data_IF_959225143856
#
_entry.id   IF_959225143856
#
_cell.length_a   1.000
_cell.length_b   1.000
_cell.length_c   1.000
_cell.angle_alpha   90.00
_cell.angle_beta   90.00
_cell.angle_gamma   90.00
#
_symmetry.space_group_name_H-M   'P 1'
#
loop_
_entity.id
_entity.type
_entity.pdbx_description
1 polymer ?
#
# COMPACT_ATOMS: atom_id res chain seq x y z
N UNK A 1 4.76 -13.87 -6.27
CA UNK A 1 4.90 -12.41 -5.42
C UNK A 1 3.26 -11.76 -5.04
N UNK A 2 2.36 -11.75 -5.49
CA UNK A 2 1.07 -11.41 -6.00
C UNK A 2 0.51 -12.01 -4.36
N UNK A 3 0.38 -13.56 -4.48
CA UNK A 3 0.06 -13.52 -3.27
C UNK A 3 0.42 -13.48 -2.14
N UNK A 4 1.85 -13.03 -1.98
CA UNK A 4 2.46 -12.50 -0.29
C UNK A 4 1.73 -11.05 -0.62
N UNK A 5 1.96 -10.12 -1.60
CA UNK A 5 1.09 -9.21 -1.28
C UNK A 5 -0.46 -8.84 -0.57
N UNK A 6 -0.71 -9.72 -1.34
CA UNK A 6 -2.14 -10.16 -0.99
C UNK A 6 -2.57 -10.66 0.54
N UNK A 7 -1.34 -11.33 1.29
CA UNK A 7 -1.31 -11.66 2.33
C UNK A 7 -1.02 -10.52 3.45
N UNK A 8 0.14 -9.95 2.98
CA UNK A 8 -0.14 -8.34 3.55
C UNK A 8 -0.64 -7.58 3.54
N UNK A 9 -1.72 -7.36 2.54
CA UNK A 9 -2.48 -6.54 2.51
C UNK A 9 -3.80 -7.19 3.45
N UNK A 10 -4.23 -8.05 3.29
CA UNK A 10 -5.42 -8.53 4.06
C UNK A 10 -4.58 -8.43 5.48
N UNK A 11 -3.66 -8.81 6.35
CA UNK A 11 -3.69 -8.46 7.46
C UNK A 11 -3.57 -6.43 7.53
N UNK A 12 -2.59 -5.88 6.73
CA UNK A 12 -2.97 -4.75 6.86
C UNK A 12 -4.66 -4.02 6.85
N UNK A 13 -5.60 -4.63 6.13
CA UNK A 13 -7.05 -4.25 5.92
C UNK A 13 -7.14 -4.69 7.53
N UNK A 14 -7.27 -5.51 7.89
CA UNK A 14 -7.73 -6.20 9.70
C UNK A 14 -6.68 -5.22 10.37
N UNK A 15 -5.95 -4.47 10.41
CA UNK A 15 -5.31 -3.24 11.11
C UNK A 15 -6.02 -1.91 11.27
N UNK A 16 -6.31 -1.95 10.00
CA UNK A 16 -7.24 -0.52 9.61
C UNK A 16 -8.61 -0.45 9.66
N UNK A 17 -9.64 -1.36 10.26
CA UNK A 17 -10.93 -1.40 10.42
C UNK A 17 -11.91 -0.35 10.89
N UNK A 18 -10.81 0.29 11.22
CA UNK A 18 -11.49 1.81 11.99
C UNK A 18 -11.91 2.80 10.87
N UNK A 19 -11.03 2.78 10.15
CA UNK A 19 -11.12 3.93 8.87
C UNK A 19 -11.83 3.41 7.50
N UNK A 20 -12.61 4.66 6.87
CA UNK A 20 -12.98 4.08 5.97
C UNK A 20 -12.96 4.92 4.49
N UNK A 21 -13.39 4.54 3.23
CA UNK A 21 -12.68 5.34 1.71
C UNK A 21 -11.54 5.73 2.10
N UNK A 22 -11.40 6.70 1.31
CA UNK A 22 -10.05 7.15 1.04
C UNK A 22 -8.50 6.61 2.47
N UNK A 23 -9.37 7.05 3.32
CA UNK A 23 -8.39 6.85 4.04
C UNK A 23 -7.82 5.73 5.16
N UNK A 24 -9.01 4.25 4.87
CA UNK A 24 -8.59 3.20 4.77
C UNK A 24 -8.02 2.65 3.74
N UNK A 25 -7.45 3.02 3.05
CA UNK A 25 -6.71 3.12 1.39
C UNK A 25 -5.14 3.67 1.95
N UNK A 26 -5.53 4.84 2.11
CA UNK A 26 -4.32 5.45 2.85
C UNK A 26 -2.94 4.48 4.21
N UNK A 27 -4.12 3.94 5.09
CA UNK A 27 -3.78 3.26 5.78
C UNK A 27 -3.27 1.77 5.76
N UNK A 28 -3.87 1.36 5.13
CA UNK A 28 -3.76 0.02 4.59
C UNK A 28 -1.72 -0.22 3.82
N UNK A 29 -2.07 1.08 2.41
CA UNK A 29 -0.54 1.08 1.78
C UNK A 29 0.35 1.61 3.03
N UNK A 30 0.23 2.61 3.68
CA UNK A 30 0.97 2.94 4.79
C UNK A 30 2.01 1.54 5.14
N UNK A 31 0.62 1.03 5.96
CA UNK A 31 0.77 -0.35 6.50
C UNK A 31 1.77 -1.52 5.36
N UNK A 32 1.36 -1.70 4.36
CA UNK A 32 2.28 -2.73 3.64
C UNK A 32 3.43 -2.48 3.20
N UNK A 33 3.75 -1.38 3.18
CA UNK A 33 4.73 -0.40 2.66
C UNK A 33 5.17 1.03 3.26
N UNK A 34 5.61 1.50 4.04
CA UNK A 34 5.86 2.59 4.31
C UNK A 34 6.45 3.29 3.31
N UNK A 35 7.91 2.58 3.50
CA UNK A 35 8.75 3.07 2.09
C UNK A 35 8.12 3.12 0.58
N UNK A 36 7.43 2.41 0.06
CA UNK A 36 6.63 2.65 -1.16
C UNK A 36 6.06 3.63 -1.14
N UNK A 37 4.57 3.65 -0.06
CA UNK A 37 3.76 4.51 0.23
C UNK A 37 4.64 5.86 -0.11
N UNK A 38 5.60 6.52 0.46
CA UNK A 38 6.24 7.79 1.10
C UNK A 38 6.61 8.01 -0.39
N UNK A 39 7.20 6.89 -1.25
CA UNK A 39 8.00 7.42 -2.60
C UNK A 39 6.62 8.32 -3.75
N UNK A 40 5.39 7.65 -3.79
CA UNK A 40 4.27 7.27 -4.76
C UNK A 40 3.11 7.99 -4.04
N UNK A 41 2.90 8.55 -2.72
CA UNK A 41 2.25 9.23 -2.24
C UNK A 41 2.41 10.59 -1.35
N UNK A 42 3.18 10.86 -0.98
CA UNK A 42 3.92 11.56 -0.03
C UNK A 42 3.28 13.15 -0.27
N UNK A 43 3.86 13.48 -1.63
CA UNK A 43 3.81 14.85 -2.44
C UNK A 43 1.86 14.91 -2.80
N UNK A 44 1.66 13.58 -3.29
CA UNK A 44 0.28 13.90 -3.93
C UNK A 44 -1.11 13.20 -2.99
N UNK A 45 -1.42 13.44 -2.19
CA UNK A 45 -2.29 12.47 -1.01
C UNK A 45 -3.18 11.63 -1.64
N UNK A 46 -4.01 10.68 -1.68
CA UNK A 46 -4.90 10.30 -2.60
C UNK A 46 -6.21 10.90 -1.61
N UNK A 47 -7.22 11.67 -3.02
CA UNK A 47 -8.15 12.38 -2.14
C UNK A 47 -9.74 11.27 -2.55
N UNK A 48 -10.47 11.84 -2.09
CA UNK A 48 -11.86 11.18 -2.07
C UNK A 48 -12.65 11.26 -3.23
N UNK A 49 -12.95 10.22 -4.06
CA UNK A 49 -13.52 10.16 -5.41
C UNK A 49 -12.37 9.83 -6.01
N UNK A 50 -11.46 9.71 -5.80
CA UNK A 50 -9.97 9.82 -6.94
C UNK A 50 -9.90 7.71 -6.93
N UNK A 51 -9.56 7.86 -8.40
CA UNK A 51 -8.84 6.49 -8.61
C UNK A 51 -7.62 6.43 -8.20
N UNK A 52 -7.15 5.35 -7.79
CA UNK A 52 -5.71 5.26 -7.34
C UNK A 52 -5.21 4.51 -8.71
N UNK A 53 -4.49 5.43 -9.76
CA UNK A 53 -3.98 4.95 -10.28
C UNK A 53 -2.54 4.49 -10.10
N UNK A 54 -1.93 4.75 -9.01
CA UNK A 54 -0.72 4.53 -8.47
C UNK A 54 -0.75 3.04 -7.98
N UNK A 55 -1.59 2.22 -7.97
CA UNK A 55 -1.85 0.46 -7.24
C UNK A 55 -0.98 -0.32 -8.26
N UNK A 56 -0.51 -0.38 -9.30
CA UNK A 56 0.41 -1.22 -9.89
C UNK A 56 1.95 -0.58 -9.74
N UNK A 57 2.21 -0.07 -9.80
CA UNK A 57 3.43 1.53 -9.52
C UNK A 57 3.74 0.57 -8.01
N UNK A 58 2.63 0.91 -6.95
CA UNK A 58 3.01 0.18 -5.57
C UNK A 58 3.48 -0.95 -5.14
N UNK A 59 2.33 -1.66 -6.26
CA UNK A 59 2.78 -3.18 -5.93
C UNK A 59 3.84 -3.69 -5.87
N UNK A 60 4.63 -3.21 -7.16
CA UNK A 60 5.64 -3.36 -8.32
C UNK A 60 7.16 -2.78 -7.03
N UNK A 61 7.00 -1.71 -6.69
CA UNK A 61 7.42 -1.01 -5.71
C UNK A 61 7.74 -2.20 -4.06
N UNK A 62 6.91 -2.56 -3.92
CA UNK A 62 6.61 -3.68 -2.55
C UNK A 62 7.75 -5.05 -2.73
N UNK A 63 7.38 -5.01 -4.29
CA UNK A 63 7.81 -6.79 -4.46
C UNK A 63 9.99 -6.18 -4.53
N UNK A 64 9.85 -5.04 -5.48
CA UNK A 64 11.65 -4.57 -5.07
C UNK A 64 11.90 -5.36 -4.00
N UNK A 65 11.24 -4.28 -3.44
CA UNK A 65 11.75 -4.05 -1.39
C UNK A 65 11.71 -5.20 -0.39
N UNK A 66 10.54 -5.91 -0.91
CA UNK A 66 10.50 -7.49 -0.32
C UNK A 66 11.36 -8.13 -0.66
N UNK A 67 12.06 -8.45 -1.50
CA UNK A 67 12.91 -9.34 -2.45
C UNK A 67 14.20 -8.94 -1.87
N UNK A 68 14.41 -7.31 -2.14
CA UNK A 68 15.88 -6.77 -1.65
C UNK A 68 16.34 -7.30 -0.12
N UNK A 69 15.00 -7.82 0.47
CA UNK A 69 15.42 -7.86 2.42
C UNK A 69 15.33 -9.45 2.45
N UNK A 70 14.85 -10.05 1.37
CA UNK A 70 14.92 -11.48 1.38
C UNK A 70 16.82 -12.31 0.69
N UNK A 71 17.77 -10.95 0.22
CA UNK A 71 19.01 -11.31 -0.15
C UNK A 71 19.72 -10.93 0.67
#
# INVERSE_FOLDING_TARGET
MEVIYREVEGVCERGCLDKNGVAKTICVRQCVSPSCFRDLYQHDMLEEGEVDVRLNSFKGCFVQRYNKFRT
#
